data_IF_253039940403
#
_entry.id   IF_253039940403
#
_cell.length_a   1.000
_cell.length_b   1.000
_cell.length_c   1.000
_cell.angle_alpha   90.00
_cell.angle_beta   90.00
_cell.angle_gamma   90.00
#
_symmetry.space_group_name_H-M   'P 1'
#
loop_
_entity.id
_entity.type
_entity.pdbx_description
1 polymer ?
#
# COMPACT_ATOMS: atom_id res chain seq x y z
N UNK A 1 -3.14 -5.68 2.24
CA UNK A 1 -4.85 -5.60 1.60
C UNK A 1 -5.27 -4.99 0.52
N UNK A 2 -5.18 -3.80 0.47
CA UNK A 2 -5.79 -2.86 -0.63
C UNK A 2 -5.19 -3.57 -2.20
N UNK A 3 -3.94 -3.44 -2.54
CA UNK A 3 -3.27 -3.74 -3.88
C UNK A 3 -4.04 -5.21 -4.44
N UNK A 4 -4.01 -6.22 -2.95
CA UNK A 4 -4.61 -7.67 -3.50
C UNK A 4 -5.84 -7.44 -4.26
N UNK A 5 -6.65 -6.59 -3.42
CA UNK A 5 -8.33 -6.77 -4.02
C UNK A 5 -8.19 -5.48 -5.06
N UNK A 6 -7.36 -4.90 -5.38
CA UNK A 6 -7.59 -4.20 -6.22
C UNK A 6 -7.16 -5.45 -7.81
N UNK A 7 -6.11 -5.99 -7.56
CA UNK A 7 -5.49 -6.63 -8.65
C UNK A 7 -6.35 -8.29 -9.12
N UNK A 8 -6.97 -8.85 -7.59
CA UNK A 8 -7.88 -9.99 -8.14
C UNK A 8 -9.13 -9.18 -8.21
N UNK A 9 -9.86 -8.58 -7.68
CA UNK A 9 -11.08 -7.85 -8.06
C UNK A 9 -11.30 -7.08 -9.25
N UNK A 10 -10.53 -6.37 -9.41
CA UNK A 10 -10.87 -5.04 -10.81
C UNK A 10 -10.40 -5.71 -11.59
N UNK A 11 -8.83 -6.34 -11.63
CA UNK A 11 -8.04 -6.63 -13.00
C UNK A 11 -8.12 -7.55 -12.94
N UNK A 12 -8.90 -8.38 -12.15
CA UNK A 12 -9.20 -10.14 -12.36
C UNK A 12 -8.22 -10.96 -12.76
N UNK A 13 -7.26 -10.56 -12.06
CA UNK A 13 -5.05 -11.30 -11.83
C UNK A 13 -5.60 -12.45 -11.90
N UNK A 14 -5.16 -13.54 -12.17
CA UNK A 14 -5.49 -15.04 -11.80
C UNK A 14 -3.77 -15.25 -10.90
N UNK A 15 -3.83 -16.16 -10.47
CA UNK A 15 -2.91 -16.51 -9.21
C UNK A 15 -1.28 -16.68 -9.69
N UNK A 16 -1.15 -16.84 -11.46
CA UNK A 16 0.09 -16.47 -12.08
C UNK A 16 0.43 -15.37 -12.53
N UNK A 17 -0.42 -14.22 -12.61
CA UNK A 17 0.10 -13.34 -12.73
C UNK A 17 -0.19 -12.37 -11.37
N UNK A 18 -0.35 -13.32 -10.25
CA UNK A 18 0.38 -12.35 -8.97
C UNK A 18 2.00 -12.86 -8.44
N UNK A 19 2.05 -14.47 -8.84
CA UNK A 19 2.68 -14.48 -8.98
C UNK A 19 4.05 -14.23 -9.28
N UNK A 20 3.73 -13.45 -10.92
CA UNK A 20 4.97 -13.19 -11.82
C UNK A 20 5.35 -11.58 -10.84
N UNK A 21 4.21 -10.75 -10.12
CA UNK A 21 4.51 -9.46 -9.45
C UNK A 21 5.34 -9.85 -8.44
N UNK A 22 5.40 -11.39 -7.39
CA UNK A 22 6.12 -11.23 -6.38
C UNK A 22 7.15 -11.32 -6.83
N UNK A 23 7.85 -11.72 -8.04
CA UNK A 23 9.37 -11.53 -8.73
C UNK A 23 9.95 -10.30 -8.43
N UNK A 24 8.82 -9.37 -9.19
CA UNK A 24 9.05 -7.86 -8.86
C UNK A 24 9.56 -7.26 -7.38
N UNK A 25 8.46 -8.18 -6.50
CA UNK A 25 8.57 -7.41 -4.84
C UNK A 25 9.71 -8.20 -4.79
N UNK A 26 10.53 -9.27 -4.92
CA UNK A 26 11.71 -9.77 -4.12
C UNK A 26 12.75 -8.80 -4.86
N UNK A 27 12.86 -8.34 -6.31
CA UNK A 27 14.04 -7.41 -7.08
C UNK A 27 14.07 -6.65 -6.02
N UNK A 28 12.94 -5.89 -5.60
CA UNK A 28 12.52 -4.89 -4.78
C UNK A 28 13.78 -5.11 -3.54
N UNK A 29 13.44 -6.50 -2.93
CA UNK A 29 13.83 -6.74 -1.31
C UNK A 29 15.60 -6.74 -1.68
N UNK A 30 15.81 -7.35 -2.66
CA UNK A 30 17.04 -7.69 -3.41
C UNK A 30 17.91 -6.02 -3.21
N UNK A 31 17.40 -5.65 -4.50
CA UNK A 31 18.09 -4.05 -4.33
C UNK A 31 17.93 -3.20 -3.16
N UNK A 32 17.01 -3.37 -2.21
CA UNK A 32 16.80 -2.28 -1.44
C UNK A 32 17.99 -2.89 -0.29
N UNK A 33 17.95 -4.34 -0.13
CA UNK A 33 19.06 -4.97 0.99
C UNK A 33 20.37 -4.39 0.11
N UNK A 34 21.37 -4.36 -0.80
CA UNK A 34 22.45 -4.14 -1.42
C UNK A 34 22.49 -2.73 -0.87
N UNK A 35 21.24 -2.13 -1.23
CA UNK A 35 21.89 -0.66 -1.58
C UNK A 35 21.74 -0.07 -0.01
N UNK A 36 20.96 -0.78 0.94
CA UNK A 36 21.05 -1.02 2.64
C UNK A 36 22.84 -1.12 3.12
N UNK A 37 22.94 -2.04 2.28
CA UNK A 37 24.11 -2.40 2.85
C UNK A 37 25.22 -1.45 2.95
N UNK A 38 25.49 -0.83 0.93
CA UNK A 38 26.23 -0.02 0.75
C UNK A 38 26.29 1.40 0.88
N UNK A 39 24.89 1.75 1.39
CA UNK A 39 25.11 3.15 1.58
C UNK A 39 25.02 3.02 3.59
N UNK A 40 24.35 2.20 4.49
CA UNK A 40 24.41 2.53 5.31
C UNK A 40 25.57 1.49 5.86
N UNK A 41 25.84 0.75 5.98
CA UNK A 41 27.16 0.08 6.11
C UNK A 41 28.48 0.63 5.95
N UNK A 42 28.87 0.50 4.71
CA UNK A 42 29.95 1.02 4.28
C UNK A 42 30.16 2.39 4.53
N UNK A 43 29.16 2.99 3.79
CA UNK A 43 29.28 4.93 3.79
C UNK A 43 28.80 6.12 5.06
N UNK A 44 28.18 4.59 6.10
CA UNK A 44 27.67 5.25 7.42
C UNK A 44 26.65 6.50 6.98
N UNK A 45 25.98 6.25 6.31
CA UNK A 45 24.80 7.66 5.92
C UNK A 45 23.79 7.47 7.52
N UNK A 46 23.51 8.62 7.99
CA UNK A 46 22.47 8.76 9.09
C UNK A 46 21.51 7.61 8.87
N UNK A 47 20.37 7.14 10.07
CA UNK A 47 19.33 6.43 9.98
C UNK A 47 18.17 7.19 9.44
N UNK A 48 18.56 9.13 9.80
CA UNK A 48 17.35 10.01 9.54
C UNK A 48 17.45 9.69 7.97
N UNK A 49 18.63 9.71 7.21
CA UNK A 49 18.09 9.73 5.87
C UNK A 49 17.93 8.93 4.89
N UNK A 50 18.43 7.27 5.87
CA UNK A 50 17.89 6.27 5.41
C UNK A 50 16.03 5.74 5.67
N UNK A 51 15.68 6.26 6.61
CA UNK A 51 14.32 5.91 7.16
C UNK A 51 13.21 7.17 6.14
N UNK A 52 13.83 8.50 5.48
CA UNK A 52 13.87 9.55 4.56
C UNK A 52 13.56 8.69 3.25
N UNK A 53 14.65 8.30 3.19
CA UNK A 53 14.32 7.58 1.79
C UNK A 53 13.65 6.47 1.86
N UNK A 54 13.23 5.54 2.76
CA UNK A 54 12.38 4.56 2.53
C UNK A 54 10.92 5.28 2.59
N UNK A 55 10.82 5.89 3.56
CA UNK A 55 9.01 6.38 4.06
C UNK A 55 8.90 7.41 1.91
N UNK A 56 10.10 8.33 1.73
CA UNK A 56 9.84 8.25 0.46
C UNK A 56 9.41 7.14 -0.76
N UNK A 57 10.13 6.42 -0.89
CA UNK A 57 10.08 5.37 -1.71
C UNK A 57 8.37 4.53 -1.29
N UNK A 58 7.85 4.15 -0.14
CA UNK A 58 6.56 4.21 0.09
C UNK A 58 5.58 4.83 -0.32
N UNK A 59 5.91 6.02 -0.26
CA UNK A 59 5.10 7.46 -0.43
C UNK A 59 4.65 7.36 -1.88
N UNK A 60 5.84 7.54 -2.90
CA UNK A 60 5.84 6.82 -4.35
C UNK A 60 5.15 6.34 -4.30
N UNK A 61 4.93 4.77 -3.85
CA UNK A 61 4.35 4.00 -3.67
C UNK A 61 2.39 4.14 -3.92
N UNK A 62 2.34 4.96 -2.86
CA UNK A 62 0.88 5.30 -2.64
C UNK A 62 0.35 6.50 -3.43
N UNK A 63 1.02 7.46 -4.18
CA UNK A 63 0.64 8.20 -4.98
C UNK A 63 0.55 7.72 -6.10
N UNK A 64 1.61 6.71 -6.81
CA UNK A 64 1.22 6.13 -8.43
C UNK A 64 0.13 5.51 -8.09
N UNK A 65 -0.56 4.71 -6.62
CA UNK A 65 -1.74 3.93 -7.13
C UNK A 65 -2.94 4.91 -6.82
N UNK A 66 -2.86 5.98 -6.08
CA UNK A 66 -3.60 7.47 -6.21
C UNK A 66 -3.94 7.81 -7.39
N UNK A 67 -2.78 7.90 -8.27
CA UNK A 67 -3.21 8.80 -9.44
C UNK A 67 -3.99 7.81 -10.66
N UNK A 68 -3.01 6.75 -10.95
CA UNK A 68 -3.14 5.23 -11.56
C UNK A 68 -3.63 3.99 -11.42
N UNK A 69 -4.82 4.35 -10.93
CA UNK A 69 -5.82 3.24 -10.39
C UNK A 69 -6.93 3.16 -11.69
N UNK A 70 -6.36 2.00 -12.50
CA UNK A 70 -7.72 2.34 -13.32
C UNK A 70 -8.05 0.55 -13.79
N UNK A 71 -9.35 0.71 -14.37
CA UNK A 71 -9.56 -0.60 -14.79
C UNK A 71 -8.74 -1.33 -15.64
N UNK A 72 -7.95 -1.08 -16.69
CA UNK A 72 -7.37 -1.46 -17.89
C UNK A 72 -5.55 -1.04 -17.46
N UNK A 73 -5.01 -0.87 -16.22
CA UNK A 73 -3.96 -0.77 -15.62
C UNK A 73 -2.83 -2.10 -16.66
N UNK A 74 -1.91 -1.82 -17.37
CA UNK A 74 -1.22 -3.52 -17.82
C UNK A 74 -0.28 -3.12 -16.34
N UNK A 75 -0.35 -5.15 -16.59
CA UNK A 75 0.34 -5.48 -15.53
C UNK A 75 1.77 -4.72 -15.26
N UNK A 76 3.13 -4.27 -16.29
CA UNK A 76 3.84 -4.01 -16.64
C UNK A 76 3.64 -2.84 -15.70
N UNK A 77 2.68 -2.04 -15.24
CA UNK A 77 2.50 -0.64 -14.86
C UNK A 77 2.64 -1.05 -13.32
N UNK A 78 2.29 -1.89 -12.90
CA UNK A 78 2.42 -2.16 -11.46
C UNK A 78 3.79 -2.55 -10.60
N UNK A 79 4.67 -3.10 -12.01
CA UNK A 79 6.37 -3.13 -11.22
C UNK A 79 6.29 -1.87 -10.48
N UNK A 80 6.76 -1.16 -10.85
CA UNK A 80 7.15 0.00 -10.26
C UNK A 80 6.69 0.28 -8.62
N UNK A 81 5.13 0.28 -8.56
CA UNK A 81 5.10 0.74 -7.47
C UNK A 81 4.77 -0.75 -6.43
N UNK A 82 4.77 -2.22 -6.89
CA UNK A 82 5.45 -2.97 -6.10
C UNK A 82 6.72 -3.26 -5.40
N UNK A 83 7.49 -2.64 -7.18
CA UNK A 83 9.25 -2.89 -6.50
C UNK A 83 9.37 -1.39 -5.00
N UNK A 84 8.95 -0.21 -5.26
CA UNK A 84 9.25 1.02 -4.47
C UNK A 84 8.52 0.70 -3.30
N UNK A 85 7.85 -0.22 -3.19
CA UNK A 85 7.02 -0.58 -1.58
C UNK A 85 8.12 -1.68 -1.11
N UNK A 86 8.22 -2.55 -1.73
CA UNK A 86 9.02 -3.75 -1.24
C UNK A 86 10.37 -2.89 -1.17
N UNK A 87 10.86 -1.96 -1.68
CA UNK A 87 12.39 -1.39 -1.30
C UNK A 87 12.43 -0.60 -0.54
N UNK A 88 11.27 0.02 -0.25
CA UNK A 88 11.14 0.78 1.25
C UNK A 88 10.62 0.23 2.24
N UNK A 89 10.37 -1.20 2.54
CA UNK A 89 9.88 -1.72 3.45
C UNK A 89 11.06 -2.28 3.82
N UNK A 90 11.90 -2.99 2.88
CA UNK A 90 13.14 -3.86 3.52
C UNK A 90 14.48 -2.78 4.39
N UNK A 91 14.40 -1.32 3.81
CA UNK A 91 15.31 -0.17 3.92
C UNK A 91 14.89 0.06 5.37
N UNK A 92 13.25 0.01 5.58
CA UNK A 92 12.97 0.31 7.21
C UNK A 92 13.30 -0.79 8.11
N UNK A 93 13.21 -1.93 7.47
CA UNK A 93 13.31 -3.57 8.06
C UNK A 93 14.59 -3.62 8.74
N UNK A 94 15.72 -3.01 8.04
CA UNK A 94 16.99 -3.60 8.32
C UNK A 94 17.35 -2.15 9.21
N UNK A 95 17.18 -0.89 9.17
CA UNK A 95 17.36 0.12 10.05
C UNK A 95 16.67 -0.36 11.22
N UNK A 96 15.57 -0.78 11.44
CA UNK A 96 15.12 -0.60 12.68
C UNK A 96 15.71 -2.27 13.36
N UNK A 97 16.50 -3.22 12.66
CA UNK A 97 16.89 -4.53 13.07
C UNK A 97 18.06 -3.78 13.72
N UNK A 98 18.81 -2.72 12.37
CA UNK A 98 20.01 -2.53 13.38
C UNK A 98 20.21 -1.42 14.70
N UNK A 99 18.91 -0.38 15.04
CA UNK A 99 18.69 0.38 15.69
C UNK A 99 18.42 -0.84 17.22
N UNK A 100 17.59 -2.28 16.83
CA UNK A 100 17.28 -3.04 18.48
C UNK A 100 18.81 -4.09 18.53
N UNK A 101 19.79 -4.01 17.42
CA UNK A 101 21.26 -4.50 18.22
C UNK A 101 22.00 -3.34 18.68
N UNK A 102 21.56 -2.34 19.18
CA UNK A 102 21.81 -1.18 19.89
C UNK A 102 21.95 -1.41 21.24
N UNK A 103 20.44 -1.99 21.53
CA UNK A 103 20.10 -2.03 23.01
C UNK A 103 20.77 -3.10 23.62
N UNK A 104 21.64 -2.88 24.84
CA UNK A 104 22.21 -4.05 25.75
C UNK A 104 21.69 -5.35 26.05
N UNK A 105 22.20 -6.07 26.07
CA UNK A 105 22.14 -7.72 26.08
C UNK A 105 20.92 -7.93 26.73
N UNK A 106 20.93 -7.03 27.94
CA UNK A 106 20.09 -7.48 29.25
C UNK A 106 18.74 -7.36 29.00
N UNK A 107 18.05 -6.19 28.28
CA UNK A 107 16.88 -5.65 27.41
C UNK A 107 17.07 -5.89 26.15
N UNK A 108 17.61 -7.00 25.12
CA UNK A 108 17.39 -7.03 24.04
C UNK A 108 16.27 -7.92 23.43
N UNK A 109 15.70 -9.09 24.37
CA UNK A 109 14.47 -9.88 24.63
C UNK A 109 13.78 -8.86 24.47
N UNK A 110 13.24 -8.16 25.71
CA UNK A 110 12.17 -6.97 26.07
C UNK A 110 12.31 -6.15 24.42
N UNK A 111 13.00 -5.53 23.81
CA UNK A 111 12.94 -4.78 23.00
C UNK A 111 12.23 -5.83 21.70
N UNK A 112 12.96 -6.49 21.45
CA UNK A 112 12.57 -7.44 20.80
C UNK A 112 10.76 -7.68 20.59
N UNK A 113 10.63 -8.15 21.74
CA UNK A 113 9.03 -8.61 22.25
C UNK A 113 8.58 -7.89 21.66
N UNK A 114 8.69 -6.54 22.50
CA UNK A 114 7.83 -5.28 22.26
C UNK A 114 7.86 -4.85 20.68
N UNK A 115 8.39 -4.56 19.46
CA UNK A 115 8.59 -4.62 18.34
C UNK A 115 7.93 -5.43 17.92
N UNK A 116 8.38 -7.06 17.94
CA UNK A 116 7.30 -8.10 17.66
C UNK A 116 5.34 -7.61 17.75
N UNK A 117 5.15 -7.56 19.20
CA UNK A 117 4.07 -7.66 19.24
C UNK A 117 3.55 -6.16 18.91
N UNK A 118 4.44 -4.99 18.81
CA UNK A 118 3.80 -3.74 17.98
C UNK A 118 3.62 -4.26 16.32
N UNK A 119 4.41 -4.89 16.07
CA UNK A 119 4.27 -5.20 14.28
C UNK A 119 3.60 -5.77 13.73
N UNK A 120 3.76 -6.88 14.78
CA UNK A 120 2.45 -8.58 14.03
C UNK A 120 1.32 -8.05 14.68
N UNK A 121 0.93 -7.72 15.96
CA UNK A 121 0.06 -7.21 16.56
C UNK A 121 -1.28 -6.02 16.00
N UNK A 122 -0.57 -4.67 16.53
CA UNK A 122 -0.88 -3.78 16.33
C UNK A 122 -0.64 -3.44 14.85
N UNK A 123 0.53 -3.07 14.02
CA UNK A 123 0.48 -3.10 12.43
C UNK A 123 -0.52 -4.01 11.70
N UNK A 124 -0.43 -5.34 11.71
CA UNK A 124 -0.86 -6.37 11.17
C UNK A 124 -2.69 -5.77 11.48
N UNK A 125 -2.89 -6.85 12.54
CA UNK A 125 -4.17 -7.02 13.11
C UNK A 125 -4.97 -5.22 12.61
N UNK A 126 -4.60 -4.60 13.95
CA UNK A 126 -5.19 -3.34 13.63
C UNK A 126 -5.27 -2.39 12.78
N UNK A 127 -4.36 -2.56 11.58
CA UNK A 127 -4.27 -2.02 10.51
C UNK A 127 -5.18 -2.40 9.44
N UNK A 128 -4.98 -3.29 9.56
CA UNK A 128 -5.88 -4.81 8.22
C UNK A 128 -7.46 -4.26 9.26
N UNK A 129 -8.01 -4.19 10.51
CA UNK A 129 -9.06 -3.64 10.84
C UNK A 129 -9.68 -2.37 10.77
N UNK A 130 -8.84 -1.41 11.09
CA UNK A 130 -8.82 -0.08 10.26
C UNK A 130 -9.32 0.31 9.06
N UNK A 131 -8.29 -0.45 8.32
CA UNK A 131 -8.36 -0.26 6.97
C UNK A 131 -9.40 -1.13 5.74
N UNK A 132 -9.80 -2.34 6.57
CA UNK A 132 -11.17 -2.90 6.15
C UNK A 132 -12.11 -2.22 6.45
N UNK A 133 -12.65 -1.40 7.76
CA UNK A 133 -13.65 -1.01 8.31
C UNK A 133 -13.75 0.63 7.02
N UNK A 134 -12.83 0.95 6.98
CA UNK A 134 -12.66 2.41 6.25
C UNK A 134 -13.20 1.79 4.72
N UNK A 135 -12.77 1.18 4.22
CA UNK A 135 -12.86 0.37 2.72
C UNK A 135 -14.39 0.25 2.82
N UNK A 136 -15.24 -0.51 3.72
CA UNK A 136 -16.37 -1.16 3.24
C UNK A 136 -17.11 0.36 3.44
N UNK A 137 -17.03 1.00 4.56
CA UNK A 137 -18.04 2.53 5.17
C UNK A 137 -17.79 3.20 3.86
N UNK A 138 -16.20 3.70 3.06
CA UNK A 138 -16.11 4.32 1.87
C UNK A 138 -16.89 4.04 0.62
N UNK A 139 -16.91 2.44 0.58
CA UNK A 139 -17.35 1.76 -0.69
C UNK A 139 -18.86 2.12 -0.80
N UNK A 140 -19.86 1.69 0.60
CA UNK A 140 -21.04 1.78 0.63
C UNK A 140 -21.27 3.35 0.80
N UNK A 141 -20.85 4.18 0.90
CA UNK A 141 -20.81 6.01 0.75
C UNK A 141 -21.23 6.38 -1.11
N UNK A 142 -19.61 6.00 -1.75
CA UNK A 142 -19.43 6.25 -3.05
C UNK A 142 -20.56 4.79 -3.77
N UNK A 143 -20.61 3.91 -3.23
CA UNK A 143 -21.77 2.95 -4.17
C UNK A 143 -23.45 3.72 -4.34
N UNK A 144 -23.78 4.34 -3.00
CA UNK A 144 -24.91 5.56 -2.75
C UNK A 144 -25.12 6.34 -3.75
N UNK A 145 -23.80 7.09 -3.90
CA UNK A 145 -23.20 7.95 -4.82
C UNK A 145 -23.60 8.05 -6.02
N UNK A 146 -22.46 7.12 -6.29
CA UNK A 146 -22.67 6.33 -7.90
C UNK A 146 -24.27 5.81 -8.76
N UNK A 147 -24.99 4.68 -7.33
CA UNK A 147 -26.80 4.95 -7.56
C UNK A 147 -27.19 6.33 -7.54
N UNK A 148 -27.01 7.11 -7.12
CA UNK A 148 -27.94 8.68 -7.11
C UNK A 148 -27.87 9.03 -8.49
N UNK A 149 -26.76 8.96 -9.36
CA UNK A 149 -26.10 9.08 -10.80
C UNK A 149 -26.92 8.15 -11.62
N UNK A 150 -27.52 7.70 -11.41
CA UNK A 150 -28.28 6.13 -12.72
C UNK A 150 -29.45 6.56 -12.24
N UNK A 151 -30.02 7.94 -13.44
CA UNK A 151 -31.05 8.14 -13.81
C UNK A 151 -31.85 7.17 -14.76
N UNK A 152 -32.80 7.19 -14.47
CA UNK A 152 -33.44 6.49 -15.24
C UNK A 152 -33.88 7.47 -16.98
N UNK A 153 -33.36 8.45 -16.87
CA UNK A 153 -33.29 9.19 -18.18
C UNK A 153 -32.39 8.93 -19.11
N UNK A 154 -31.43 7.74 -19.15
CA UNK A 154 -30.79 7.55 -20.23
C UNK A 154 -31.25 6.38 -20.77
N UNK A 155 -31.59 6.29 -21.76
CA UNK A 155 -32.31 5.11 -22.42
C UNK A 155 -31.33 3.85 -22.07
N UNK A 156 -29.99 4.16 -22.59
CA UNK A 156 -28.81 3.10 -22.32
C UNK A 156 -29.43 1.68 -21.31
N UNK A 157 -29.27 2.51 -20.08
CA UNK A 157 -29.62 1.90 -18.87
C UNK A 157 -30.75 0.71 -19.04
N UNK A 158 -31.57 1.17 -19.47
CA UNK A 158 -32.83 0.31 -19.52
C UNK A 158 -32.69 -0.81 -20.62
N UNK A 159 -31.74 -1.08 -21.25
CA UNK A 159 -31.52 -2.55 -21.76
C UNK A 159 -30.11 -2.88 -21.35
N UNK A 160 -29.51 -2.49 -20.13
CA UNK A 160 -28.95 -3.42 -19.27
C UNK A 160 -29.27 -4.18 -18.28
N UNK A 161 -29.00 -5.69 -18.56
CA UNK A 161 -29.39 -6.76 -17.20
C UNK A 161 -29.32 -5.84 -15.78
N UNK A 162 -30.33 -6.12 -15.30
CA UNK A 162 -30.02 -5.37 -13.63
C UNK A 162 -28.89 -6.21 -12.56
N UNK A 163 -28.85 -7.09 -13.23
CA UNK A 163 -27.36 -7.44 -12.38
C UNK A 163 -25.61 -7.45 -12.85
N UNK A 164 -26.21 -6.98 -14.63
CA UNK A 164 -24.65 -6.79 -14.68
C UNK A 164 -24.60 -5.20 -14.51
N UNK A 165 -25.63 -4.45 -14.81
CA UNK A 165 -25.38 -2.99 -13.52
C UNK A 165 -25.26 -2.74 -12.30
N UNK A 166 -25.45 -3.72 -11.39
CA UNK A 166 -25.29 -4.12 -10.04
C UNK A 166 -23.72 -4.21 -10.24
N UNK A 167 -23.40 -5.08 -11.21
CA UNK A 167 -22.06 -5.64 -11.14
C UNK A 167 -20.76 -4.32 -11.54
N UNK A 168 -21.19 -3.82 -12.37
CA UNK A 168 -20.51 -2.38 -12.78
C UNK A 168 -20.39 -1.51 -11.66
N UNK A 169 -22.26 -1.14 -11.14
CA UNK A 169 -21.42 -0.16 -10.38
C UNK A 169 -20.81 -0.76 -8.73
N UNK A 170 -20.45 -1.67 -8.46
CA UNK A 170 -20.11 -2.17 -7.05
C UNK A 170 -18.35 -2.35 -7.66
N UNK A 171 -18.01 -2.49 -8.61
CA UNK A 171 -16.41 -2.18 -9.44
C UNK A 171 -16.08 -1.09 -9.46
N UNK A 172 -17.08 0.28 -9.94
CA UNK A 172 -16.86 1.30 -10.31
C UNK A 172 -16.76 1.83 -8.89
N UNK A 173 -17.53 2.08 -7.18
CA UNK A 173 -17.64 2.07 -6.58
C UNK A 173 -16.22 1.72 -5.78
N UNK A 174 -15.88 0.20 -5.70
CA UNK A 174 -14.45 -0.16 -5.63
C UNK A 174 -13.46 0.57 -5.78
N UNK A 175 -13.46 1.11 -6.96
CA UNK A 175 -12.06 1.59 -7.54
C UNK A 175 -12.14 3.40 -7.11
N UNK A 176 -13.03 3.73 -7.03
CA UNK A 176 -13.44 5.09 -6.77
C UNK A 176 -12.97 4.73 -5.04
N UNK A 177 -13.27 4.37 -4.28
CA UNK A 177 -13.04 4.03 -2.88
C UNK A 177 -11.45 3.83 -2.80
N UNK A 178 -11.02 3.06 -3.43
CA UNK A 178 -9.23 2.83 -3.20
C UNK A 178 -8.71 3.70 -4.08
N UNK A 179 -9.04 4.77 -4.70
CA UNK A 179 -8.51 5.98 -4.83
C UNK A 179 -8.28 6.91 -3.84
N UNK A 180 -9.45 7.27 -3.22
CA UNK A 180 -10.18 7.70 -1.91
C UNK A 180 -9.16 7.48 -0.48
N UNK A 181 -8.91 6.26 -0.46
CA UNK A 181 -8.26 5.89 0.56
C UNK A 181 -6.54 5.74 -0.21
N UNK A 182 -6.23 5.46 -0.96
CA UNK A 182 -4.80 5.62 -1.29
C UNK A 182 -4.41 7.44 -1.06
N UNK A 183 -5.47 8.55 -1.49
CA UNK A 183 -5.00 9.78 -1.48
C UNK A 183 -5.19 9.84 0.05
N UNK A 184 -5.72 9.96 1.16
CA UNK A 184 -5.42 9.67 2.29
C UNK A 184 -4.41 9.21 3.41
N UNK A 185 -4.29 8.17 2.91
CA UNK A 185 -2.91 6.87 3.23
C UNK A 185 -1.55 7.79 2.95
N UNK A 186 -1.68 8.40 1.55
CA UNK A 186 -0.80 9.31 1.01
C UNK A 186 -0.74 10.62 1.78
N UNK A 187 -1.36 11.53 2.12
CA UNK A 187 -1.67 12.78 3.37
C UNK A 187 -1.17 12.55 4.20
N UNK A 188 -1.27 11.37 4.94
CA UNK A 188 -1.26 10.54 6.36
C UNK A 188 0.60 10.43 6.27
N UNK A 189 0.97 10.06 5.31
CA UNK A 189 2.23 9.18 5.00
C UNK A 189 2.89 10.46 5.06
N UNK A 190 2.78 11.45 3.79
CA UNK A 190 3.66 12.70 3.89
C UNK A 190 3.95 13.42 4.62
N UNK A 191 3.23 13.40 5.80
CA UNK A 191 2.44 14.48 6.86
C UNK A 191 3.36 14.24 7.90
N UNK A 192 3.29 12.89 8.01
CA UNK A 192 4.79 11.74 8.90
C UNK A 192 6.45 12.18 8.75
N UNK A 193 5.90 11.89 7.04
CA UNK A 193 7.69 12.34 6.50
C UNK A 193 7.71 13.73 6.75
N UNK A 194 7.59 14.71 6.76
CA UNK A 194 7.51 16.04 6.84
C UNK A 194 7.82 16.63 8.50
N UNK A 195 7.24 15.85 9.49
CA UNK A 195 7.07 16.17 10.65
C UNK A 195 8.35 15.25 10.90
N UNK A 196 8.72 13.85 10.52
CA UNK A 196 10.04 13.23 10.87
C UNK A 196 11.22 14.27 10.17
N UNK A 197 11.22 14.77 9.12
CA UNK A 197 12.33 15.91 8.39
C UNK A 197 12.83 17.05 9.50
N UNK A 198 11.46 17.60 10.01
CA UNK A 198 11.46 18.99 10.66
C UNK A 198 12.42 18.58 11.80
N UNK A 199 12.49 17.52 12.30
CA UNK A 199 12.99 17.09 14.16
C UNK A 199 14.45 16.15 13.54
#
# INVERSE_FOLDING_TARGET
LFEHIYMETILGYDSTNLISLNWVALSGIILGSVFTYYVFALRKWKYKTMTVIAFSAITGYLMYFYFRIDYDLPKEALALPIFLRSFGYVIIAICFLTALSRVPFQHFFEAVSVQAFVSAGFGSVLGTAILGRALNVVMKKNAILLSANLDHVNPVIGYIPQGALYGALQQQALMVTMKELYGWLTIIELSCLLLFMIK
#
